data_IF_085621408578
#
_entry.id   IF_085621408578
#
_cell.length_a   1.000
_cell.length_b   1.000
_cell.length_c   1.000
_cell.angle_alpha   90.00
_cell.angle_beta   90.00
_cell.angle_gamma   90.00
#
_symmetry.space_group_name_H-M   'P 1'
#
loop_
_entity.id
_entity.type
_entity.pdbx_description
1 polymer ?
#
# COMPACT_ATOMS: atom_id res chain seq x y z
N UNK A 1 6.13 8.44 11.60
CA UNK A 1 5.45 7.55 11.85
C UNK A 1 5.58 6.09 12.64
N UNK A 2 5.36 5.68 13.58
CA UNK A 2 6.44 4.50 14.08
C UNK A 2 4.77 3.82 14.09
N UNK A 3 5.11 2.56 13.25
CA UNK A 3 4.73 1.06 13.73
C UNK A 3 4.42 0.44 14.81
N UNK A 4 3.43 0.07 15.48
CA UNK A 4 3.56 -0.14 16.58
C UNK A 4 2.60 -1.46 16.33
N UNK A 5 3.52 -2.71 16.81
CA UNK A 5 2.78 -3.70 16.33
C UNK A 5 1.65 -4.27 17.56
N UNK A 6 0.72 -3.86 17.28
CA UNK A 6 -0.37 -4.03 18.10
C UNK A 6 -0.34 -5.14 19.06
N UNK A 7 0.29 -6.42 19.07
CA UNK A 7 0.40 -7.35 19.58
C UNK A 7 1.43 -7.45 20.68
N UNK A 8 2.14 -6.40 20.34
CA UNK A 8 3.19 -6.26 21.82
C UNK A 8 2.85 -4.35 22.46
N UNK A 9 2.25 -4.79 23.45
CA UNK A 9 2.14 -3.76 23.71
C UNK A 9 3.32 -3.15 24.44
N UNK A 10 3.54 -1.77 24.54
CA UNK A 10 4.87 -1.66 24.91
C UNK A 10 4.64 -1.42 26.31
N UNK A 11 6.27 -1.86 26.80
CA UNK A 11 5.96 -1.86 28.33
C UNK A 11 5.83 -0.59 29.41
N UNK A 12 5.63 -0.66 30.16
CA UNK A 12 5.67 0.52 31.26
C UNK A 12 6.47 1.85 30.95
N UNK A 13 7.80 0.77 31.24
CA UNK A 13 9.46 1.62 31.21
C UNK A 13 9.39 2.40 29.80
N UNK A 14 8.85 1.80 28.54
CA UNK A 14 8.93 2.48 27.07
C UNK A 14 8.03 3.89 26.96
N UNK A 15 7.27 3.37 27.97
CA UNK A 15 5.51 4.37 27.18
C UNK A 15 6.42 5.19 28.23
N UNK A 16 7.01 5.21 29.98
CA UNK A 16 7.21 6.42 30.66
C UNK A 16 8.39 7.05 29.77
N UNK A 17 9.36 6.14 29.53
CA UNK A 17 10.37 7.01 28.95
C UNK A 17 9.69 8.14 27.51
N UNK A 18 9.02 7.40 26.23
CA UNK A 18 8.17 8.28 25.52
C UNK A 18 6.87 9.12 26.05
N UNK A 19 6.66 9.50 27.27
CA UNK A 19 6.08 10.48 27.71
C UNK A 19 6.58 11.47 28.30
N UNK A 20 7.82 10.97 28.72
CA UNK A 20 9.16 11.85 29.72
C UNK A 20 10.15 12.63 28.05
N UNK A 21 10.22 12.38 27.33
CA UNK A 21 11.64 12.28 26.38
C UNK A 21 11.03 12.82 24.99
N UNK A 22 9.68 12.36 24.69
CA UNK A 22 8.94 12.65 23.68
C UNK A 22 8.11 13.45 23.14
N UNK A 23 6.76 13.09 24.07
CA UNK A 23 5.50 13.69 23.90
C UNK A 23 5.29 14.77 24.22
N UNK A 24 6.11 15.35 25.03
CA UNK A 24 6.81 17.07 25.14
C UNK A 24 6.81 17.50 24.36
N UNK A 25 7.57 16.98 22.70
CA UNK A 25 7.76 17.46 21.96
C UNK A 25 6.63 17.41 20.29
N UNK A 26 5.35 16.70 20.66
CA UNK A 26 4.66 16.38 19.72
C UNK A 26 3.10 17.18 19.99
N UNK A 27 3.69 18.19 18.69
CA UNK A 27 2.46 19.26 18.94
C UNK A 27 1.22 18.86 17.83
N UNK A 28 1.62 17.62 17.09
CA UNK A 28 0.26 16.78 16.75
C UNK A 28 0.52 15.80 16.16
N UNK A 29 -0.59 14.76 16.77
CA UNK A 29 -0.24 13.39 16.35
C UNK A 29 -1.36 12.71 15.70
N UNK A 30 -1.31 12.12 14.43
CA UNK A 30 -1.81 11.12 13.48
C UNK A 30 -2.04 10.06 13.70
N UNK A 31 -2.83 9.13 14.59
CA UNK A 31 -2.84 7.77 14.05
C UNK A 31 -3.33 7.07 13.53
N UNK A 32 -2.97 6.37 12.68
CA UNK A 32 -3.71 5.28 11.49
C UNK A 32 -3.56 3.65 11.85
N UNK A 33 -4.24 3.24 11.78
CA UNK A 33 -4.86 2.24 12.37
C UNK A 33 -5.38 1.20 10.92
N UNK A 34 -4.14 0.39 10.46
CA UNK A 34 -4.08 -0.40 9.31
C UNK A 34 -4.09 -1.75 9.54
N UNK A 35 -4.63 -2.78 8.60
CA UNK A 35 -4.56 -4.21 8.70
C UNK A 35 -3.81 -4.77 7.63
N UNK A 36 -2.91 -5.91 7.29
CA UNK A 36 -2.43 -6.43 6.24
C UNK A 36 -2.98 -7.34 5.59
N UNK A 37 -3.24 -6.88 4.54
CA UNK A 37 -5.06 -7.73 3.57
C UNK A 37 -3.82 -8.76 2.41
N UNK A 38 -3.61 -9.90 3.61
CA UNK A 38 -2.84 -11.25 2.60
C UNK A 38 -3.50 -11.48 1.09
N UNK A 39 -4.32 -11.59 0.71
CA UNK A 39 -5.14 -11.68 -0.28
C UNK A 39 -4.21 -11.18 -1.61
N UNK A 40 -4.82 -9.66 -1.29
CA UNK A 40 -4.09 -8.78 -2.22
C UNK A 40 -2.54 -8.34 -1.98
N UNK A 41 -2.03 -8.90 -1.17
CA UNK A 41 -0.50 -8.65 -1.01
C UNK A 41 0.36 -9.74 -1.62
N UNK A 42 1.61 -9.42 -2.07
CA UNK A 42 2.79 -9.84 -3.14
C UNK A 42 3.72 -10.09 -2.50
N UNK A 43 4.41 -11.54 -2.10
CA UNK A 43 5.80 -11.63 -2.20
C UNK A 43 6.53 -12.03 -3.15
N UNK A 44 7.47 -11.95 -3.70
CA UNK A 44 8.04 -12.52 -4.44
C UNK A 44 9.45 -13.62 -4.08
N UNK A 45 9.55 -14.93 -4.51
CA UNK A 45 10.35 -16.12 -3.87
C UNK A 45 11.46 -14.92 -3.57
N UNK A 46 12.28 -14.34 -4.11
CA UNK A 46 13.38 -13.49 -3.88
C UNK A 46 13.12 -12.30 -3.77
N UNK A 47 13.89 -11.23 -2.28
CA UNK A 47 13.54 -10.53 -2.37
C UNK A 47 14.29 -10.05 -1.19
N UNK A 48 15.12 -8.57 -1.76
CA UNK A 48 16.52 -8.26 -0.79
C UNK A 48 16.12 -7.42 0.18
N UNK A 49 17.10 -6.79 0.49
CA UNK A 49 16.82 -5.50 1.65
C UNK A 49 16.68 -4.62 0.50
N UNK A 50 15.49 -3.34 1.69
CA UNK A 50 15.30 -2.50 1.09
C UNK A 50 15.54 -1.20 1.66
N UNK A 51 15.80 -0.08 1.59
CA UNK A 51 16.16 1.18 1.77
C UNK A 51 15.24 2.07 2.20
N UNK A 52 14.11 2.07 1.16
CA UNK A 52 13.06 2.75 0.73
C UNK A 52 11.50 2.62 0.66
N UNK A 53 11.00 2.92 1.65
CA UNK A 53 8.93 2.34 0.96
C UNK A 53 8.46 3.35 0.37
N UNK A 54 8.02 3.04 -1.18
CA UNK A 54 6.76 3.65 -1.36
C UNK A 54 5.55 3.48 -0.59
N UNK A 55 4.99 4.28 0.03
CA UNK A 55 3.71 4.31 0.11
C UNK A 55 2.37 4.67 -0.64
N UNK A 56 1.46 4.12 -1.64
CA UNK A 56 0.45 4.28 -2.44
C UNK A 56 -0.74 4.59 -1.65
N UNK A 57 -1.15 5.91 -1.51
CA UNK A 57 -2.52 5.43 -0.41
C UNK A 57 -3.78 5.66 -1.66
N UNK A 58 -4.79 5.53 -2.13
CA UNK A 58 -5.94 5.70 -2.15
C UNK A 58 -6.96 6.49 -1.59
N UNK A 59 -7.90 7.40 -2.18
CA UNK A 59 -9.23 8.00 -1.59
C UNK A 59 -9.95 7.42 -1.98
N UNK A 60 -11.10 6.62 -1.43
CA UNK A 60 -12.10 6.13 -1.66
C UNK A 60 -13.16 7.31 -1.39
N UNK A 61 -13.99 6.77 -2.82
CA UNK A 61 -15.34 7.72 -2.97
C UNK A 61 -16.21 6.78 -2.13
N UNK A 62 -17.68 8.17 -1.49
CA UNK A 62 -18.61 7.28 -1.11
C UNK A 62 -19.76 6.64 -1.69
N UNK A 63 -19.32 6.18 -2.53
CA UNK A 63 -19.99 4.98 -3.24
C UNK A 63 -20.06 3.77 -3.05
N UNK A 64 -21.50 2.72 -3.10
CA UNK A 64 -21.34 1.88 -1.87
C UNK A 64 -20.23 1.16 -3.14
N UNK A 65 -20.09 -0.01 -2.14
CA UNK A 65 -18.89 -0.80 -2.01
C UNK A 65 -17.77 -0.44 -2.66
N UNK A 66 -17.28 0.96 -2.74
CA UNK A 66 -15.85 1.58 -3.12
C UNK A 66 -14.67 0.25 -2.09
N UNK A 67 -14.94 0.62 -0.79
CA UNK A 67 -13.49 -0.59 -0.89
C UNK A 67 -13.53 -2.22 -1.56
N UNK A 68 -14.62 -2.58 -1.59
CA UNK A 68 -14.43 -3.98 -1.86
C UNK A 68 -14.17 -4.26 -3.54
N UNK A 69 -14.59 -2.95 -4.32
CA UNK A 69 -14.47 -2.59 -5.32
C UNK A 69 -12.81 -2.90 -5.76
N UNK A 70 -12.08 -1.55 -4.53
CA UNK A 70 -10.63 -1.49 -5.09
C UNK A 70 -9.82 -2.42 -4.73
N UNK A 71 -10.07 -3.53 -3.75
CA UNK A 71 -9.47 -4.28 -3.35
C UNK A 71 -9.99 -5.52 -4.39
N UNK A 72 -10.44 -5.92 -4.99
CA UNK A 72 -11.05 -6.87 -5.93
C UNK A 72 -10.39 -6.46 -7.27
N UNK A 73 -9.88 -5.26 -7.56
CA UNK A 73 -8.95 -4.65 -8.90
C UNK A 73 -7.26 -5.21 -8.20
N UNK A 74 -7.41 -4.92 -6.74
CA UNK A 74 -6.05 -4.90 -6.58
C UNK A 74 -5.31 -6.34 -6.45
N UNK A 75 -6.29 -7.27 -5.81
CA UNK A 75 -6.07 -8.55 -6.25
C UNK A 75 -5.91 -9.05 -7.77
N UNK A 76 -6.54 -9.05 -8.05
CA UNK A 76 -6.31 -9.05 -9.81
C UNK A 76 -5.33 -8.49 -10.49
N UNK A 77 -4.67 -7.83 -9.63
CA UNK A 77 -3.08 -7.44 -10.00
C UNK A 77 -1.91 -8.02 -9.36
N UNK A 78 -2.26 -9.13 -8.06
CA UNK A 78 -1.95 -9.77 -7.55
C UNK A 78 -1.51 -10.86 -8.56
N UNK A 79 -2.98 -11.39 -8.95
CA UNK A 79 -2.66 -12.38 -9.96
C UNK A 79 -1.87 -12.49 -10.74
N UNK A 80 -1.59 -11.63 -11.52
CA UNK A 80 -0.75 -11.58 -12.72
C UNK A 80 0.81 -11.29 -12.04
N UNK A 81 0.66 -10.45 -10.56
CA UNK A 81 2.32 -10.41 -10.23
C UNK A 81 2.80 -11.92 -9.69
N UNK A 82 1.64 -12.89 -9.67
CA UNK A 82 2.36 -14.26 -9.45
C UNK A 82 2.33 -15.40 -10.63
N UNK A 83 1.88 -14.35 -11.66
CA UNK A 83 1.81 -15.45 -12.90
C UNK A 83 2.94 -15.13 -13.65
N UNK A 84 3.12 -13.70 -13.52
CA UNK A 84 4.63 -13.47 -13.98
C UNK A 84 6.19 -13.62 -13.09
N UNK A 85 5.59 -14.12 -12.14
CA UNK A 85 6.85 -14.14 -11.03
C UNK A 85 7.73 -12.68 -10.81
N UNK A 86 6.80 -11.76 -10.47
CA UNK A 86 7.42 -10.41 -10.58
C UNK A 86 8.61 -10.00 -9.70
N UNK A 87 9.30 -9.51 -9.44
CA UNK A 87 10.33 -9.51 -8.40
C UNK A 87 10.09 -7.98 -7.77
N UNK A 88 8.53 -7.65 -7.53
CA UNK A 88 8.49 -6.76 -6.48
C UNK A 88 7.60 -7.23 -5.35
N UNK A 89 8.01 -6.80 -4.21
CA UNK A 89 7.19 -7.25 -3.26
C UNK A 89 5.98 -5.86 -2.75
N UNK A 90 5.01 -6.23 -2.70
CA UNK A 90 3.97 -5.59 -2.34
C UNK A 90 2.90 -5.85 -1.30
N UNK A 91 2.81 -5.06 -0.03
CA UNK A 91 1.61 -5.39 1.17
C UNK A 91 0.75 -4.61 0.75
N UNK A 92 -0.50 -4.86 0.93
CA UNK A 92 -1.86 -4.08 0.99
C UNK A 92 -2.10 -3.82 2.22
N UNK A 93 -2.63 -3.04 2.61
CA UNK A 93 -3.31 -2.61 4.14
C UNK A 93 -4.45 -2.04 3.74
N UNK A 94 -5.38 -2.19 4.68
CA UNK A 94 -6.62 -1.77 4.79
C UNK A 94 -7.25 -1.32 6.49
N UNK A 95 -8.07 -0.04 6.28
CA UNK A 95 -8.09 0.38 7.60
C UNK A 95 -9.13 -0.27 7.99
N UNK A 96 -9.08 -0.53 9.39
CA UNK A 96 -10.35 -1.26 9.94
C UNK A 96 -11.84 -0.44 10.04
N UNK A 97 -11.10 1.12 9.90
CA UNK A 97 -12.49 1.87 10.03
C UNK A 97 -12.53 2.74 9.08
N UNK A 98 -13.25 3.65 8.35
CA UNK A 98 -13.58 4.17 7.37
C UNK A 98 -12.96 5.58 7.82
N UNK A 99 -11.77 5.96 7.08
CA UNK A 99 -11.52 7.52 7.43
C UNK A 99 -12.25 8.27 7.25
N UNK A 100 -12.59 9.95 7.86
CA UNK A 100 -13.12 10.76 7.35
C UNK A 100 -12.74 11.48 5.40
N UNK A 101 -11.46 10.94 4.82
CA UNK A 101 -10.97 11.51 3.56
C UNK A 101 -10.86 10.25 2.77
N UNK A 102 -11.33 9.09 2.92
CA UNK A 102 -11.55 7.82 2.26
C UNK A 102 -9.92 7.41 1.91
N UNK A 103 -9.36 7.70 2.80
CA UNK A 103 -7.58 7.01 3.13
C UNK A 103 -7.39 5.47 3.75
N UNK A 104 -8.48 4.72 3.18
CA UNK A 104 -8.73 3.29 4.02
C UNK A 104 -8.01 2.14 3.29
N UNK A 105 -6.93 2.42 2.33
CA UNK A 105 -6.34 1.49 1.53
C UNK A 105 -4.99 1.83 1.12
N UNK A 106 -4.25 1.26 1.23
CA UNK A 106 -2.62 1.80 1.31
C UNK A 106 -1.55 0.73 0.42
N UNK A 107 -0.78 0.55 -0.50
CA UNK A 107 -0.04 -0.22 -1.12
C UNK A 107 1.25 0.23 -0.57
N UNK A 108 2.28 -0.38 -0.02
CA UNK A 108 3.29 -0.34 0.25
C UNK A 108 4.60 -1.45 -0.42
N UNK A 109 5.34 -0.42 -1.22
CA UNK A 109 6.37 -0.81 -2.14
C UNK A 109 7.63 -0.86 -1.15
N UNK A 110 8.31 -1.73 -1.23
CA UNK A 110 9.96 -1.78 -0.29
C UNK A 110 10.52 -2.37 -1.96
N UNK A 111 11.42 -0.69 -1.73
CA UNK A 111 12.79 -0.96 -2.73
C UNK A 111 13.83 -0.51 -2.91
N UNK A 112 14.82 -0.44 -3.75
CA UNK A 112 16.51 -0.32 -3.83
C UNK A 112 16.61 -0.45 -5.15
N UNK A 113 17.53 0.55 -6.10
CA UNK A 113 17.75 2.03 -5.44
C UNK A 113 16.46 3.29 -6.18
N UNK A 114 16.65 4.24 -5.64
CA UNK A 114 15.66 5.35 -5.81
C UNK A 114 15.71 5.36 -7.44
N UNK A 115 16.31 5.24 -8.35
CA UNK A 115 16.28 5.83 -9.63
C UNK A 115 14.96 4.93 -10.08
N UNK A 116 14.17 3.81 -9.25
CA UNK A 116 13.37 2.88 -9.45
C UNK A 116 12.09 3.95 -9.81
N UNK A 117 12.02 5.04 -9.26
CA UNK A 117 10.68 6.07 -9.61
C UNK A 117 10.91 7.04 -10.23
N UNK A 118 12.10 7.32 -10.90
CA UNK A 118 12.36 8.86 -11.82
C UNK A 118 11.26 7.90 -13.12
N UNK A 119 10.87 7.10 -13.31
CA UNK A 119 9.60 6.88 -14.21
C UNK A 119 7.66 6.84 -13.75
N UNK A 120 7.98 7.23 -12.65
CA UNK A 120 6.88 7.44 -12.17
C UNK A 120 6.13 6.22 -11.89
N UNK A 121 6.10 5.19 -12.52
CA UNK A 121 5.65 3.80 -12.53
C UNK A 121 5.82 2.45 -11.54
N UNK A 122 5.06 2.51 -10.69
CA UNK A 122 5.11 1.47 -9.34
C UNK A 122 5.29 -0.11 -10.09
N UNK A 123 4.61 -0.33 -10.85
CA UNK A 123 4.43 -1.44 -11.89
C UNK A 123 5.26 -1.19 -13.34
N UNK A 124 6.07 -2.65 -13.87
CA UNK A 124 6.63 -2.19 -15.06
C UNK A 124 6.17 -1.64 -16.16
N UNK A 125 6.53 -1.08 -17.36
CA UNK A 125 5.39 -0.52 -18.59
C UNK A 125 4.80 -1.43 -19.27
N UNK A 126 5.16 -2.43 -19.21
CA UNK A 126 4.68 -4.21 -19.43
C UNK A 126 3.84 -4.41 -18.74
N UNK A 127 3.42 -4.09 -17.39
CA UNK A 127 2.39 -4.79 -16.77
C UNK A 127 1.01 -5.08 -17.21
N UNK A 128 0.37 -3.45 -17.96
CA UNK A 128 -0.76 -3.84 -18.60
C UNK A 128 -1.10 -4.59 -19.59
N UNK A 129 -0.01 -4.64 -19.95
CA UNK A 129 0.71 -5.68 -21.35
C UNK A 129 0.55 -6.99 -20.93
N UNK A 130 1.44 -7.43 -20.19
CA UNK A 130 0.92 -8.50 -19.13
C UNK A 130 -0.67 -8.84 -18.69
N UNK A 131 -0.85 -7.97 -17.99
CA UNK A 131 -2.33 -8.34 -17.48
C UNK A 131 -3.22 -8.62 -18.53
N UNK A 132 -3.36 -8.06 -19.70
CA UNK A 132 -4.08 -7.96 -20.82
C UNK A 132 -4.18 -9.36 -21.80
N UNK A 133 -2.84 -9.99 -21.58
CA UNK A 133 -2.31 -11.27 -22.30
C UNK A 133 -3.02 -12.77 -21.18
N UNK A 134 -2.85 -11.89 -20.01
CA UNK A 134 -3.43 -13.32 -18.99
C UNK A 134 -5.21 -13.00 -19.24
N UNK A 135 -5.61 -11.83 -19.29
CA UNK A 135 -7.30 -11.74 -18.75
C UNK A 135 -7.73 -11.31 -19.96
N UNK A 136 -7.09 -10.89 -21.25
CA UNK A 136 -7.74 -10.70 -22.41
C UNK A 136 -7.65 -9.34 -22.66
N UNK A 137 -7.93 -9.01 -23.85
CA UNK A 137 -7.66 -7.36 -24.62
C UNK A 137 -8.83 -6.50 -23.88
N UNK A 138 -8.06 -5.60 -23.40
CA UNK A 138 -9.04 -4.58 -22.76
C UNK A 138 -9.38 -4.78 -21.26
N UNK A 139 -9.18 -6.23 -21.01
CA UNK A 139 -9.38 -6.56 -19.11
C UNK A 139 -8.77 -5.02 -18.29
N UNK A 140 -7.62 -4.50 -18.68
CA UNK A 140 -6.24 -3.84 -17.81
C UNK A 140 -7.27 -2.34 -17.21
N UNK A 141 -8.03 -1.95 -18.53
CA UNK A 141 -9.16 -0.71 -18.75
C UNK A 141 -10.27 -0.88 -17.93
N UNK A 142 -11.16 -2.45 -18.53
CA UNK A 142 -12.14 -2.25 -17.78
C UNK A 142 -12.22 -2.47 -16.31
N UNK A 143 -11.22 -3.79 -15.38
CA UNK A 143 -11.02 -4.16 -14.38
C UNK A 143 -9.95 -3.84 -13.37
N UNK A 144 -9.58 -2.47 -14.34
CA UNK A 144 -8.42 -1.78 -13.05
C UNK A 144 -9.03 -0.56 -13.40
N UNK A 145 -7.99 0.09 -14.38
CA UNK A 145 -8.58 1.77 -14.52
C UNK A 145 -9.66 2.07 -14.47
N UNK A 146 -10.86 1.72 -15.06
CA UNK A 146 -12.55 2.06 -14.66
C UNK A 146 -12.88 1.97 -13.32
N UNK A 147 -12.38 0.50 -12.08
CA UNK A 147 -12.33 0.78 -11.51
C UNK A 147 -11.85 2.20 -10.08
N UNK A 148 -11.09 2.24 -10.68
CA UNK A 148 -10.16 2.73 -9.88
C UNK A 148 -10.83 4.01 -10.27
N UNK A 149 -10.49 4.80 -11.36
CA UNK A 149 -11.49 6.12 -11.78
C UNK A 149 -12.85 6.16 -11.19
N UNK A 150 -13.69 5.15 -11.22
CA UNK A 150 -15.35 4.93 -10.58
C UNK A 150 -15.42 5.09 -9.39
N UNK A 151 -14.97 4.36 -8.37
CA UNK A 151 -13.95 4.15 -6.86
C UNK A 151 -13.49 4.79 -5.98
N UNK A 152 -12.45 5.46 -6.37
CA UNK A 152 -11.34 6.36 -6.17
C UNK A 152 -11.65 8.24 -6.16
N UNK A 153 -11.73 9.00 -5.55
CA UNK A 153 -11.20 10.66 -5.85
C UNK A 153 -9.78 10.54 -6.20
N UNK A 154 -9.21 10.04 -5.96
CA UNK A 154 -7.66 9.93 -6.61
C UNK A 154 -6.77 9.23 -5.21
N UNK A 155 -5.58 9.57 -5.90
CA UNK A 155 -4.51 8.83 -4.97
C UNK A 155 -3.00 9.55 -4.42
N UNK A 156 -2.64 9.65 -3.16
CA UNK A 156 -1.17 10.17 -3.63
C UNK A 156 0.42 8.90 -3.15
N UNK A 157 1.22 9.55 -2.98
CA UNK A 157 2.07 8.57 -3.13
C UNK A 157 3.18 9.24 -1.94
N UNK A 158 3.47 8.76 -1.06
CA UNK A 158 4.60 8.89 -0.03
C UNK A 158 5.69 7.91 -0.06
N UNK A 159 6.83 8.53 -0.24
CA UNK A 159 8.58 7.68 0.09
C UNK A 159 8.80 8.21 1.44
N UNK A 160 9.46 7.08 2.22
CA UNK A 160 10.10 6.75 3.56
C UNK A 160 11.55 6.10 3.03
N UNK A 161 12.44 6.92 3.64
CA UNK A 161 14.00 5.91 4.72
C UNK A 161 13.61 5.06 5.27
N UNK A 162 14.04 4.67 5.46
CA UNK A 162 14.25 3.23 6.41
C UNK A 162 15.62 3.41 7.02
N UNK A 163 15.12 3.79 8.25
CA UNK A 163 16.41 3.62 9.19
C UNK A 163 16.90 2.50 9.59
N UNK A 164 18.41 2.36 9.13
CA UNK A 164 18.97 0.64 10.33
C UNK A 164 19.14 0.77 11.40
#
# INVERSE_FOLDING_TARGET
MTYIDLDQQPDAAHMADWGKNIQSYITDEKIKHAKLHWEASYTPAEFGSSDYLLIRTFKLNNKANSMAKVLEAITKIKEVLVATNASILRRVYVSPFHSKNGEDISLVYPFKPFMRFEKSNVLPEYFAASYEEINGMGSWRRDIAEVLETYTNGRYDEIRVLQK
#
